data_IF_441788386259
#
_entry.id   IF_441788386259
#
_cell.length_a   1.000
_cell.length_b   1.000
_cell.length_c   1.000
_cell.angle_alpha   90.00
_cell.angle_beta   90.00
_cell.angle_gamma   90.00
#
_symmetry.space_group_name_H-M   'P 1'
#
loop_
_entity.id
_entity.type
_entity.pdbx_description
1 polymer ?
#
# COMPACT_ATOMS: atom_id res chain seq x y z
N UNK A 1 14.81 -12.57 7.57
CA UNK A 1 13.65 -12.87 8.16
C UNK A 1 13.82 -11.71 9.50
N UNK A 2 12.87 -10.69 9.27
CA UNK A 2 12.66 -9.61 10.39
C UNK A 2 12.27 -10.41 11.26
N UNK A 3 12.69 -10.24 12.44
CA UNK A 3 11.69 -10.51 13.55
C UNK A 3 10.77 -9.28 13.81
N UNK A 4 9.70 -9.27 13.60
CA UNK A 4 8.96 -8.82 13.92
C UNK A 4 8.74 -8.13 15.46
N UNK A 5 9.75 -7.47 16.12
CA UNK A 5 10.15 -7.07 17.59
C UNK A 5 8.20 -6.89 17.90
N UNK A 6 8.57 -7.37 19.22
CA UNK A 6 7.13 -7.19 20.08
C UNK A 6 7.13 -5.34 20.76
N UNK A 7 5.92 -4.43 19.80
CA UNK A 7 5.28 -3.59 20.18
C UNK A 7 5.58 -3.15 22.07
N UNK A 8 6.06 -2.22 22.98
CA UNK A 8 6.45 -1.80 23.75
C UNK A 8 4.79 -1.67 24.76
N UNK A 9 4.57 -2.20 25.44
CA UNK A 9 3.52 -2.22 25.95
C UNK A 9 3.24 -1.21 27.41
N UNK A 10 2.17 0.00 27.49
CA UNK A 10 2.29 0.89 28.32
C UNK A 10 1.30 0.92 28.69
N UNK A 11 0.70 0.73 30.68
CA UNK A 11 -0.41 1.20 30.64
C UNK A 11 -0.66 2.61 31.26
N UNK A 12 -2.02 2.55 30.96
CA UNK A 12 -2.73 4.07 31.10
C UNK A 12 -3.77 4.47 32.40
N UNK A 13 -3.41 5.45 32.69
CA UNK A 13 -4.23 5.73 33.98
C UNK A 13 -3.96 7.18 34.49
N UNK A 14 -4.72 8.07 35.17
CA UNK A 14 -4.67 9.20 35.70
C UNK A 14 -3.55 10.14 35.56
N UNK A 15 -2.76 9.72 36.17
CA UNK A 15 -1.16 9.96 36.33
C UNK A 15 -0.64 9.36 34.99
N UNK A 16 -0.69 9.12 33.98
CA UNK A 16 0.24 8.65 33.04
C UNK A 16 0.50 9.94 31.63
N UNK A 17 1.79 10.28 31.73
CA UNK A 17 2.18 11.22 30.84
C UNK A 17 2.34 11.19 29.12
N UNK A 18 0.52 10.95 29.16
CA UNK A 18 0.55 10.75 27.54
C UNK A 18 1.32 11.94 26.47
N UNK A 19 1.68 12.83 27.15
CA UNK A 19 2.37 13.57 25.82
C UNK A 19 4.03 13.20 25.65
N UNK A 20 4.59 13.12 27.01
CA UNK A 20 6.06 12.23 27.07
C UNK A 20 5.56 11.09 26.14
N UNK A 21 4.94 10.01 25.91
CA UNK A 21 4.64 8.88 25.50
C UNK A 21 4.70 9.34 24.00
N UNK A 22 3.65 10.20 23.52
CA UNK A 22 3.66 10.57 22.25
C UNK A 22 4.45 11.04 21.81
N UNK A 23 5.99 12.04 22.22
CA UNK A 23 6.71 12.61 21.71
C UNK A 23 7.96 10.93 21.45
N UNK A 24 7.45 9.87 22.56
CA UNK A 24 8.45 9.00 22.50
C UNK A 24 8.24 7.91 20.95
N UNK A 25 7.15 8.00 21.00
CA UNK A 25 6.47 7.31 19.51
C UNK A 25 6.81 8.31 17.94
N UNK A 26 6.92 9.26 18.35
CA UNK A 26 7.34 10.76 17.31
C UNK A 26 8.34 10.02 16.81
N UNK A 27 9.35 10.62 17.86
CA UNK A 27 10.95 10.53 17.98
C UNK A 27 11.64 9.22 17.61
N UNK A 28 11.47 7.74 18.28
CA UNK A 28 12.03 6.28 18.22
C UNK A 28 11.30 5.39 17.19
N UNK A 29 10.32 6.04 16.25
CA UNK A 29 9.35 5.16 15.34
C UNK A 29 8.63 3.92 15.69
N UNK A 30 8.71 3.18 17.43
CA UNK A 30 8.68 2.24 17.72
C UNK A 30 6.56 2.24 17.63
N UNK A 31 6.20 0.76 17.54
CA UNK A 31 4.96 1.20 18.31
C UNK A 31 4.40 0.75 19.43
N UNK A 32 3.54 1.45 20.18
CA UNK A 32 3.06 1.36 21.86
C UNK A 32 1.85 0.88 21.32
N UNK A 33 1.58 -0.49 22.44
CA UNK A 33 0.34 -0.85 22.83
C UNK A 33 -0.21 -0.39 24.36
N UNK A 34 -1.58 0.30 24.16
CA UNK A 34 -2.09 1.26 25.40
C UNK A 34 -2.98 0.10 26.17
N UNK A 35 -2.44 -0.30 27.24
CA UNK A 35 -3.30 -1.41 28.31
C UNK A 35 -4.03 -0.33 29.25
N UNK A 36 -5.27 -1.22 29.26
CA UNK A 36 -5.63 -0.58 30.80
C UNK A 36 -6.13 -1.99 31.58
N UNK A 37 -6.41 -1.98 32.80
CA UNK A 37 -6.08 -2.88 33.45
C UNK A 37 -5.85 -4.19 32.95
N UNK A 38 -4.74 -4.23 32.35
CA UNK A 38 -4.03 -5.51 31.64
C UNK A 38 -4.67 -6.27 29.92
N UNK A 39 -5.96 -5.15 30.03
CA UNK A 39 -6.50 -5.50 28.71
C UNK A 39 -5.78 -4.35 27.41
N UNK A 40 -5.27 -4.77 26.57
CA UNK A 40 -4.89 -3.72 25.15
C UNK A 40 -5.88 -3.23 24.43
N UNK A 41 -6.07 -2.04 24.65
CA UNK A 41 -7.46 -1.13 24.07
C UNK A 41 -7.03 -0.29 22.99
N UNK A 42 -5.42 0.24 22.78
CA UNK A 42 -5.47 0.76 21.73
C UNK A 42 -3.89 0.47 20.87
N UNK A 43 -3.33 1.31 20.11
CA UNK A 43 -2.02 1.47 19.72
C UNK A 43 -1.59 2.73 19.41
N UNK A 44 -0.50 3.29 19.94
CA UNK A 44 0.03 4.60 19.13
C UNK A 44 1.15 4.05 18.19
N UNK A 45 0.86 4.58 16.89
CA UNK A 45 2.29 4.57 16.49
C UNK A 45 2.31 6.08 15.65
N UNK A 46 3.91 6.35 14.62
CA UNK A 46 3.47 7.56 13.99
C UNK A 46 2.62 8.07 12.96
N UNK A 47 2.64 8.82 12.78
CA UNK A 47 1.96 9.29 11.78
C UNK A 47 2.26 8.59 10.21
N UNK A 48 3.62 9.03 10.17
CA UNK A 48 4.50 8.27 8.64
C UNK A 48 3.75 6.69 9.13
N UNK A 49 4.19 6.13 9.85
CA UNK A 49 3.98 4.54 10.13
C UNK A 49 2.20 4.35 9.34
N UNK A 50 1.32 4.97 10.05
CA UNK A 50 -0.21 5.36 10.40
C UNK A 50 -0.50 5.46 8.96
N UNK A 51 0.17 6.01 7.57
CA UNK A 51 -0.24 5.62 6.46
C UNK A 51 -0.12 4.12 5.96
N UNK A 52 1.17 3.51 6.14
CA UNK A 52 1.46 2.06 5.84
C UNK A 52 0.25 1.27 6.57
N UNK A 53 0.52 1.43 8.07
CA UNK A 53 -1.12 0.72 8.47
C UNK A 53 -2.56 0.46 8.29
N UNK A 54 -2.58 1.87 7.24
CA UNK A 54 -3.97 1.82 6.92
C UNK A 54 -3.97 0.94 5.83
N UNK A 55 -3.39 0.63 5.48
CA UNK A 55 -3.03 -0.36 4.23
C UNK A 55 -3.24 0.44 2.60
N UNK A 56 -2.65 -0.11 1.90
CA UNK A 56 -3.15 0.12 0.30
C UNK A 56 -4.23 -0.78 0.16
N UNK A 57 -5.27 -0.64 -0.07
CA UNK A 57 -6.81 -1.55 -0.31
C UNK A 57 -6.25 -2.66 -0.89
N UNK A 58 -6.70 -3.85 -0.48
CA UNK A 58 -6.11 -5.11 -0.88
C UNK A 58 -6.83 -5.37 -2.40
N UNK A 59 -7.74 -4.77 -2.79
CA UNK A 59 -8.06 -4.43 -4.01
C UNK A 59 -6.87 -3.94 -5.05
N UNK A 60 -5.86 -3.06 -4.89
CA UNK A 60 -4.82 -2.20 -5.90
C UNK A 60 -3.96 -3.20 -5.86
N UNK A 61 -3.17 -3.96 -5.23
CA UNK A 61 -2.12 -5.55 -5.63
C UNK A 61 -2.54 -6.51 -6.38
N UNK A 62 -4.13 -7.13 -5.70
CA UNK A 62 -5.15 -7.99 -6.85
C UNK A 62 -5.27 -7.44 -7.96
N UNK A 63 -5.72 -6.16 -8.19
CA UNK A 63 -6.52 -5.94 -9.29
C UNK A 63 -5.06 -5.60 -10.83
N UNK A 64 -3.73 -5.04 -9.94
CA UNK A 64 -2.57 -5.04 -10.54
C UNK A 64 -2.44 -6.20 -11.01
N UNK A 65 -2.18 -7.19 -10.27
CA UNK A 65 -1.75 -9.28 -10.55
C UNK A 65 -2.81 -9.22 -11.88
N UNK A 66 -3.97 -9.03 -11.35
CA UNK A 66 -5.02 -9.61 -12.49
C UNK A 66 -4.50 -8.85 -13.58
N UNK A 67 -4.61 -7.17 -13.57
CA UNK A 67 -4.33 -6.59 -15.25
C UNK A 67 -3.15 -7.60 -15.56
N UNK A 68 -1.91 -7.78 -14.81
CA UNK A 68 -1.08 -8.40 -15.39
C UNK A 68 -0.61 -9.96 -15.90
N UNK A 69 -1.57 -10.43 -15.24
CA UNK A 69 -2.02 -12.03 -15.70
C UNK A 69 -2.60 -11.76 -16.82
N UNK A 70 -3.88 -10.50 -17.11
CA UNK A 70 -4.68 -10.47 -18.30
C UNK A 70 -3.49 -10.30 -19.69
N UNK A 71 -2.26 -9.74 -19.46
CA UNK A 71 -1.59 -9.74 -20.26
C UNK A 71 -1.17 -11.04 -20.99
N UNK A 72 -1.59 -12.58 -20.47
CA UNK A 72 -1.23 -13.97 -20.89
C UNK A 72 -1.91 -14.75 -21.74
N UNK A 73 -3.14 -13.56 -21.37
CA UNK A 73 -4.71 -13.91 -21.96
C UNK A 73 -5.11 -13.35 -23.76
N UNK A 74 -3.84 -12.42 -23.58
CA UNK A 74 -4.12 -11.55 -24.81
C UNK A 74 -3.40 -12.48 -26.06
N UNK A 75 -4.22 -12.88 -27.38
CA UNK A 75 -4.07 -12.93 -28.44
C UNK A 75 -3.29 -12.45 -29.40
N UNK A 76 -1.81 -12.67 -29.28
CA UNK A 76 -1.20 -11.19 -29.64
C UNK A 76 -1.31 -11.23 -30.71
N UNK A 77 -0.80 -12.48 -31.74
CA UNK A 77 -1.40 -12.65 -33.21
C UNK A 77 -2.86 -11.97 -33.73
N UNK A 78 -3.87 -12.21 -33.35
CA UNK A 78 -4.78 -11.81 -33.78
C UNK A 78 -4.74 -10.34 -33.14
N UNK A 79 -4.35 -9.53 -32.21
CA UNK A 79 -4.25 -8.42 -32.03
C UNK A 79 -2.98 -7.48 -33.21
N UNK A 80 -2.04 -7.89 -33.74
CA UNK A 80 -1.35 -7.92 -34.73
C UNK A 80 -1.93 -7.49 -35.94
N UNK A 81 -2.44 -9.19 -36.04
CA UNK A 81 -3.73 -8.97 -37.41
C UNK A 81 -4.21 -7.95 -37.57
N UNK A 82 -5.31 -7.39 -36.18
CA UNK A 82 -5.87 -6.56 -36.39
C UNK A 82 -5.59 -4.92 -36.70
N UNK A 83 -4.55 -4.72 -35.81
CA UNK A 83 -3.91 -3.97 -35.98
C UNK A 83 -3.26 -3.45 -37.92
N UNK A 84 -2.34 -4.29 -38.64
CA UNK A 84 -2.52 -4.59 -39.81
C UNK A 84 -3.77 -4.64 -40.66
N UNK A 85 -4.89 -5.36 -40.84
CA UNK A 85 -5.70 -4.65 -40.65
C UNK A 85 -6.37 -3.31 -40.85
N UNK A 86 -6.39 -2.79 -40.09
CA UNK A 86 -6.72 -1.60 -39.67
C UNK A 86 -5.90 -0.25 -40.53
N UNK A 87 -4.72 -0.43 -40.04
CA UNK A 87 -3.68 -0.19 -41.19
C UNK A 87 -3.56 0.52 -42.27
N UNK A 88 -4.11 -0.90 -42.99
CA UNK A 88 -4.33 -1.25 -44.29
C UNK A 88 -5.77 -0.51 -44.77
N UNK A 89 -6.75 -0.86 -44.01
CA UNK A 89 -8.30 -0.52 -44.16
C UNK A 89 -8.33 1.29 -43.95
N UNK A 90 -7.24 2.27 -42.98
CA UNK A 90 -7.22 3.26 -42.70
C UNK A 90 -6.04 3.68 -42.74
N UNK A 91 -5.34 4.55 -43.96
CA UNK A 91 -4.52 5.00 -44.73
C UNK A 91 -3.96 5.98 -43.61
N UNK A 92 -2.63 6.18 -43.32
CA UNK A 92 -2.46 7.60 -42.32
C UNK A 92 -2.24 8.76 -43.10
N UNK A 93 -3.13 9.91 -42.55
CA UNK A 93 -3.57 10.75 -43.11
C UNK A 93 -2.18 11.77 -43.42
N UNK A 94 -1.23 12.15 -42.86
CA UNK A 94 0.14 12.57 -43.64
C UNK A 94 1.19 11.65 -42.55
N UNK A 95 2.41 11.63 -43.04
CA UNK A 95 3.78 11.47 -42.26
C UNK A 95 3.73 12.61 -41.57
N UNK A 96 3.93 12.06 -40.03
CA UNK A 96 4.30 12.42 -38.80
C UNK A 96 5.87 13.05 -39.10
N UNK A 97 6.23 14.18 -39.35
CA UNK A 97 7.61 14.75 -39.28
C UNK A 97 7.82 14.45 -37.92
N UNK A 98 9.29 13.71 -37.64
CA UNK A 98 9.73 13.51 -35.99
C UNK A 98 10.73 14.96 -36.46
#
# INVERSE_FOLDING_TARGET
>A
MNMVKEPRRIAIGPETDLLRVLEEVHTDKEPRVVEKEGEAIAVIISMEDFAGALGSSEEGPARALEAAGAWKDLDTDSMVEAIYRARHESPPIKPVRL
#
